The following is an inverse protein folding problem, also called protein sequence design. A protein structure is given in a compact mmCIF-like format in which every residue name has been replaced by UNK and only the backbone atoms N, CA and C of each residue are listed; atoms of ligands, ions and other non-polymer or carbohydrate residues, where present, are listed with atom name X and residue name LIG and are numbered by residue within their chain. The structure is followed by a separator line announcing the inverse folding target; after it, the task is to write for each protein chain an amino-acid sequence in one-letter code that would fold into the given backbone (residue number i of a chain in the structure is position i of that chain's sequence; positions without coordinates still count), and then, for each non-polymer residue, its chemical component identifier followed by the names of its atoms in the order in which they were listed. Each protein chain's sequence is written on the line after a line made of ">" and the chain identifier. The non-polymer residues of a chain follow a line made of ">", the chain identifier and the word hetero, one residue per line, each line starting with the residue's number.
data_IF_283493122697
#
_entry.id   IF_283493122697
#
_cell.length_a   1.000
_cell.length_b   1.000
_cell.length_c   1.000
_cell.angle_alpha   90.00
_cell.angle_beta   90.00
_cell.angle_gamma   90.00
#
_symmetry.space_group_name_H-M   'P 1'
#
loop_
_entity.id
_entity.type
_entity.pdbx_description
1 polymer ?
#
# COMPACT_ATOMS: atom_id res chain seq x y z
N UNK A 1 -28.30 -49.07 25.19
CA UNK A 1 -27.79 -48.05 24.64
C UNK A 1 -27.60 -48.05 22.96
N UNK A 2 -27.88 -48.38 22.32
CA UNK A 2 -28.00 -48.44 20.44
C UNK A 2 -26.65 -47.25 20.23
N UNK A 3 -26.06 -48.27 19.05
CA UNK A 3 -24.43 -47.77 18.19
C UNK A 3 -24.96 -46.45 17.31
N UNK A 4 -26.17 -46.66 17.36
CA UNK A 4 -26.56 -45.34 16.61
C UNK A 4 -26.71 -43.36 17.07
N UNK A 5 -27.02 -43.98 18.65
CA UNK A 5 -26.52 -42.28 19.27
C UNK A 5 -25.59 -41.72 18.93
N UNK A 6 -24.45 -42.81 19.10
CA UNK A 6 -23.10 -42.06 19.09
C UNK A 6 -22.31 -41.22 17.69
N UNK A 7 -23.09 -41.87 16.75
CA UNK A 7 -22.64 -41.70 15.23
C UNK A 7 -23.32 -39.98 15.07
N UNK A 8 -24.27 -39.32 15.78
CA UNK A 8 -25.10 -37.77 15.49
C UNK A 8 -24.71 -37.05 16.58
N UNK A 9 -23.90 -37.87 17.58
CA UNK A 9 -22.95 -36.35 18.10
C UNK A 9 -21.57 -35.93 17.70
N UNK A 10 -20.98 -36.88 17.06
CA UNK A 10 -19.90 -36.33 16.50
C UNK A 10 -19.88 -35.45 15.17
N UNK A 11 -20.78 -35.52 14.31
CA UNK A 11 -21.09 -34.46 12.92
C UNK A 11 -21.28 -33.08 13.66
N UNK A 12 -21.96 -32.74 14.78
CA UNK A 12 -22.19 -31.81 15.44
C UNK A 12 -21.20 -30.82 15.94
N UNK A 13 -20.49 -31.35 16.32
CA UNK A 13 -19.21 -30.88 17.24
C UNK A 13 -18.00 -30.27 16.15
N UNK A 14 -18.14 -30.96 14.72
CA UNK A 14 -17.36 -30.74 14.10
C UNK A 14 -17.15 -29.49 12.68
N UNK A 15 -18.81 -28.98 13.13
CA UNK A 15 -19.51 -27.80 12.16
C UNK A 15 -18.99 -26.47 12.52
N UNK A 16 -19.35 -26.43 14.23
CA UNK A 16 -18.90 -25.46 14.62
C UNK A 16 -18.20 -24.66 14.52
N UNK A 17 -16.63 -25.64 14.29
CA UNK A 17 -15.16 -24.96 14.32
C UNK A 17 -14.75 -24.30 13.32
N UNK A 18 -15.57 -24.72 12.40
CA UNK A 18 -15.00 -24.19 10.57
C UNK A 18 -15.70 -22.72 10.51
N UNK A 19 -17.22 -22.32 11.69
CA UNK A 19 -17.99 -21.62 11.33
C UNK A 19 -17.21 -19.86 11.49
N UNK A 20 -16.02 -19.98 12.76
CA UNK A 20 -15.65 -19.10 13.40
C UNK A 20 -14.52 -18.62 13.05
N UNK A 21 -13.52 -19.12 11.69
CA UNK A 21 -12.74 -17.94 11.12
C UNK A 21 -12.94 -16.80 11.07
N UNK A 22 -12.09 -15.81 11.20
CA UNK A 22 -12.25 -14.53 10.97
C UNK A 22 -12.54 -14.66 9.66
N UNK A 23 -13.40 -14.04 8.79
CA UNK A 23 -13.59 -13.99 7.33
C UNK A 23 -13.04 -12.51 6.99
N UNK A 24 -11.32 -12.47 6.98
CA UNK A 24 -10.84 -11.54 6.22
C UNK A 24 -11.64 -10.97 4.95
N UNK A 25 -12.14 -9.92 4.91
CA UNK A 25 -12.53 -9.12 3.45
C UNK A 25 -11.99 -10.43 2.22
N UNK A 26 -12.56 -10.48 1.40
CA UNK A 26 -11.42 -11.01 0.36
C UNK A 26 -11.74 -9.93 -0.28
N UNK A 27 -10.31 -9.22 0.03
CA UNK A 27 -9.54 -7.81 -0.81
C UNK A 27 -10.36 -7.70 -2.27
N UNK A 28 -12.08 -7.27 -2.32
CA UNK A 28 -12.21 -6.75 -3.70
C UNK A 28 -11.74 -5.32 -4.01
N UNK A 29 -10.29 -6.00 -4.66
CA UNK A 29 -9.66 -4.67 -5.30
C UNK A 29 -10.11 -4.05 -7.01
N UNK A 30 -11.25 -4.82 -7.17
CA UNK A 30 -12.08 -4.50 -8.53
C UNK A 30 -11.86 -3.04 -9.15
N UNK A 31 -12.17 -2.12 -7.94
CA UNK A 31 -12.30 -0.76 -8.15
C UNK A 31 -10.63 -0.11 -8.43
N UNK A 32 -9.94 -0.84 -7.31
CA UNK A 32 -8.77 -0.47 -7.49
C UNK A 32 -7.61 -0.58 -8.63
N UNK A 33 -8.18 -1.70 -9.21
CA UNK A 33 -7.39 -2.41 -10.60
C UNK A 33 -8.40 -1.68 -11.79
N UNK A 34 -9.67 -0.78 -11.97
CA UNK A 34 -10.03 -0.27 -13.08
C UNK A 34 -9.89 1.10 -12.41
N UNK A 35 -9.17 2.17 -11.52
CA UNK A 35 -8.84 2.94 -11.34
C UNK A 35 -7.36 2.58 -12.11
N UNK A 36 -6.01 1.86 -11.55
CA UNK A 36 -5.30 1.63 -12.39
C UNK A 36 -5.03 1.74 -13.64
N UNK A 37 -6.20 0.79 -14.45
CA UNK A 37 -6.10 1.11 -16.10
C UNK A 37 -6.24 2.72 -16.71
N UNK A 38 -7.32 2.70 -15.71
CA UNK A 38 -7.99 3.94 -16.41
C UNK A 38 -6.46 5.10 -16.19
N UNK A 39 -5.67 5.20 -15.31
CA UNK A 39 -4.69 6.27 -14.62
C UNK A 39 -3.31 5.62 -15.94
N UNK A 40 -3.44 4.95 -16.31
CA UNK A 40 -2.48 3.85 -17.21
C UNK A 40 -0.83 4.69 -17.35
N UNK A 41 -1.51 5.74 -18.96
CA UNK A 41 -0.63 6.51 -19.51
C UNK A 41 -0.23 7.85 -18.31
N UNK A 42 -1.07 7.88 -17.65
CA UNK A 42 -0.72 9.10 -16.45
C UNK A 42 0.16 8.96 -15.43
N UNK A 43 0.31 7.41 -15.15
CA UNK A 43 1.34 6.74 -14.36
C UNK A 43 2.32 6.51 -15.29
N UNK A 44 2.34 6.13 -16.51
CA UNK A 44 3.56 5.54 -17.07
C UNK A 44 4.41 7.23 -17.46
N UNK A 45 3.66 8.20 -17.33
CA UNK A 45 4.39 9.64 -17.62
C UNK A 45 5.11 10.22 -16.32
N UNK A 46 4.06 10.23 -15.36
CA UNK A 46 4.91 10.09 -14.36
C UNK A 46 5.98 9.69 -14.13
N UNK A 47 6.23 8.49 -14.26
CA UNK A 47 7.58 7.65 -13.89
C UNK A 47 8.38 8.00 -15.28
N UNK A 48 8.07 8.00 -16.35
CA UNK A 48 9.22 8.91 -16.91
C UNK A 48 9.71 10.21 -16.66
N UNK A 49 8.75 11.28 -15.91
CA UNK A 49 9.64 12.36 -15.59
C UNK A 49 10.23 12.04 -14.62
N UNK A 50 9.67 11.40 -13.68
CA UNK A 50 10.54 10.89 -12.18
C UNK A 50 12.24 10.14 -12.95
N UNK A 51 12.24 9.48 -14.39
CA UNK A 51 13.47 9.10 -14.31
C UNK A 51 14.05 9.97 -15.24
N UNK A 52 13.60 10.90 -16.04
CA UNK A 52 14.04 12.32 -16.24
C UNK A 52 15.10 13.33 -15.13
N UNK A 53 14.42 13.29 -14.19
CA UNK A 53 15.04 13.89 -12.96
C UNK A 53 16.31 13.07 -12.03
N UNK A 54 17.37 14.10 -12.91
CA UNK A 54 19.00 13.48 -12.16
C UNK A 54 18.85 13.69 -10.89
N UNK A 55 18.84 12.64 -10.38
CA UNK A 55 19.28 12.52 -8.93
C UNK A 55 20.25 11.02 -8.66
N UNK A 56 21.37 11.47 -8.88
CA UNK A 56 22.82 10.41 -8.74
C UNK A 56 23.19 10.68 -7.09
N UNK A 57 23.40 9.67 -6.55
CA UNK A 57 23.70 10.11 -4.88
C UNK A 57 25.49 9.71 -4.95
N UNK A 58 25.85 8.70 -5.69
CA UNK A 58 26.93 8.61 -5.90
C UNK A 58 28.12 9.46 -6.20
N UNK A 59 27.41 10.26 -7.26
CA UNK A 59 28.27 11.45 -8.57
C UNK A 59 28.30 12.76 -7.55
N UNK A 60 26.88 12.92 -6.40
CA UNK A 60 26.53 14.10 -5.99
C UNK A 60 26.00 14.94 -6.93
N UNK A 61 25.67 14.55 -7.74
CA UNK A 61 24.62 15.06 -8.61
C UNK A 61 22.90 14.84 -8.84
N UNK A 62 22.61 16.23 -8.50
CA UNK A 62 21.00 16.30 -8.89
C UNK A 62 20.21 15.70 -7.52
N UNK A 63 20.83 15.25 -6.55
CA UNK A 63 20.26 14.86 -5.21
C UNK A 63 19.20 15.43 -4.67
N UNK A 64 19.40 16.64 -3.81
CA UNK A 64 18.82 18.17 -3.15
C UNK A 64 17.06 18.06 -4.15
N UNK A 65 17.55 18.41 -5.50
CA UNK A 65 16.20 18.69 -6.45
C UNK A 65 15.20 16.82 -6.43
N UNK A 66 16.37 15.87 -6.57
CA UNK A 66 15.26 14.80 -6.60
C UNK A 66 14.46 14.61 -4.99
N UNK A 67 15.06 14.86 -3.75
CA UNK A 67 14.46 15.22 -2.68
C UNK A 67 12.91 16.43 -2.61
N UNK A 68 13.09 17.31 -3.37
CA UNK A 68 12.22 18.18 -3.81
C UNK A 68 11.36 17.78 -4.34
N UNK A 69 11.81 16.97 -5.72
CA UNK A 69 11.07 16.17 -6.80
C UNK A 69 9.97 15.08 -5.99
N UNK A 70 10.40 14.60 -5.20
CA UNK A 70 9.43 13.52 -4.52
C UNK A 70 8.33 14.49 -3.12
N UNK A 71 8.88 15.19 -2.62
CA UNK A 71 8.13 16.08 -1.88
C UNK A 71 7.10 16.33 -2.91
N UNK A 72 7.01 17.02 -4.03
CA UNK A 72 6.42 17.38 -5.05
C UNK A 72 5.03 16.30 -5.24
N UNK A 73 5.56 15.00 -5.43
CA UNK A 73 4.71 13.92 -5.75
C UNK A 73 3.40 13.63 -4.85
N UNK A 74 4.10 13.93 -3.66
CA UNK A 74 3.93 12.95 -2.46
C UNK A 74 2.50 14.17 -2.41
N UNK A 75 2.89 15.63 -2.32
CA UNK A 75 1.77 16.68 -2.30
C UNK A 75 0.75 16.12 -3.12
N UNK A 76 1.12 15.55 -4.40
CA UNK A 76 -0.09 15.56 -5.37
C UNK A 76 -0.73 14.59 -5.28
N UNK A 77 -0.05 13.44 -4.50
CA UNK A 77 -0.86 12.26 -4.34
C UNK A 77 -1.53 12.52 -2.68
N UNK A 78 -1.66 13.86 -2.26
CA UNK A 78 -2.58 14.08 -1.31
C UNK A 78 -2.37 13.89 0.29
N UNK A 79 -0.69 13.67 0.37
CA UNK A 79 0.01 13.39 1.85
C UNK A 79 -0.40 14.88 2.40
N UNK A 80 -1.02 15.00 3.73
CA UNK A 80 -1.10 15.91 4.28
C UNK A 80 0.52 16.80 4.47
N UNK A 81 1.21 16.25 5.12
CA UNK A 81 2.34 16.91 4.98
C UNK A 81 3.49 16.06 4.33
N UNK A 82 4.80 17.10 3.99
CA UNK A 82 6.08 16.31 3.10
C UNK A 82 7.25 17.06 3.26
N UNK A 83 8.20 16.78 3.84
CA UNK A 83 9.69 17.74 3.94
C UNK A 83 10.47 16.76 4.20
N UNK A 84 11.54 17.34 3.66
CA UNK A 84 12.97 16.52 3.64
C UNK A 84 13.60 16.57 4.90
N UNK A 85 14.46 15.45 5.49
CA UNK A 85 14.63 15.19 6.50
C UNK A 85 16.44 15.41 6.51
N UNK A 86 16.83 15.96 6.89
CA UNK A 86 18.41 15.82 6.54
C UNK A 86 18.98 14.55 7.80
N UNK A 87 19.83 13.88 6.90
CA UNK A 87 21.17 12.72 7.41
C UNK A 87 21.90 13.38 7.24
N UNK A 88 23.45 12.04 7.81
CA UNK A 88 24.60 12.06 7.62
C UNK A 88 25.21 12.09 6.25
N UNK A 89 24.24 11.31 5.51
CA UNK A 89 24.69 11.10 3.97
C UNK A 89 23.73 12.28 3.34
N UNK A 90 22.59 11.80 2.08
CA UNK A 90 21.96 12.13 1.38
C UNK A 90 20.50 12.45 2.47
N UNK A 91 19.61 13.82 2.30
CA UNK A 91 18.32 14.15 2.80
C UNK A 91 17.50 12.38 1.95
N UNK A 92 16.59 12.54 3.01
CA UNK A 92 15.62 11.49 3.01
C UNK A 92 14.04 12.17 3.16
N UNK A 93 12.90 12.00 2.58
CA UNK A 93 11.76 12.72 2.66
C UNK A 93 10.96 12.12 3.74
N UNK A 94 10.08 12.59 4.29
CA UNK A 94 8.92 12.28 5.41
C UNK A 94 7.54 12.37 5.39
N UNK A 95 6.88 12.12 5.41
CA UNK A 95 5.50 12.55 5.14
C UNK A 95 4.87 11.70 5.57
N UNK A 96 3.42 12.48 5.89
CA UNK A 96 2.20 11.59 6.34
C UNK A 96 1.23 11.69 5.19
N UNK A 97 0.44 10.82 5.94
CA UNK A 97 -1.18 11.29 5.16
C UNK A 97 -1.83 10.19 6.24
N UNK A 98 -3.33 10.82 6.71
CA UNK A 98 -4.23 10.20 7.35
C UNK A 98 -4.60 9.85 6.57
N UNK A 99 -5.28 8.38 6.15
CA UNK A 99 -6.28 7.68 5.69
C UNK A 99 -7.80 8.15 6.06
N UNK A 100 -7.92 8.43 6.74
CA UNK A 100 -9.11 8.23 7.80
C UNK A 100 -9.19 6.57 8.38
N UNK A 101 -8.52 6.52 9.07
CA UNK A 101 -8.47 4.56 9.20
C UNK A 101 -9.39 4.96 10.96
N UNK A 102 -10.70 4.09 10.91
CA UNK A 102 -11.56 4.01 12.39
C UNK A 102 -10.72 3.33 13.49
#
# INVERSE_FOLDING_TARGET
>A
MTRKAFFLAATAAATIFLCNQPAWPADDLADIKEQITRQHDQSVKRLQDWIHQVSIAAENRGYPEGADYMIKLLQEAGFDQARQVPTQGKPGVFATLDAGAP
#
